data_IF_336135479158
#
_entry.id   IF_336135479158
#
_cell.length_a   1.000
_cell.length_b   1.000
_cell.length_c   1.000
_cell.angle_alpha   90.00
_cell.angle_beta   90.00
_cell.angle_gamma   90.00
#
_symmetry.space_group_name_H-M   'P 1'
#
loop_
_entity.id
_entity.type
_entity.pdbx_description
1 polymer ?
#
# COMPACT_ATOMS: atom_id res chain seq x y z
N UNK A 1 6.89 -12.76 -35.46
CA UNK A 1 5.57 -12.35 -34.70
C UNK A 1 5.69 -12.01 -33.14
N UNK A 2 5.99 -10.84 -32.93
CA UNK A 2 6.11 -10.97 -31.43
C UNK A 2 4.55 -10.59 -31.54
N UNK A 3 3.71 -11.27 -30.68
CA UNK A 3 2.24 -10.63 -29.94
C UNK A 3 2.68 -9.22 -29.15
N UNK A 4 1.94 -8.35 -29.35
CA UNK A 4 2.16 -7.06 -29.09
C UNK A 4 0.87 -7.57 -28.00
N UNK A 5 1.19 -7.65 -26.87
CA UNK A 5 0.61 -7.80 -25.24
C UNK A 5 0.45 -6.11 -25.75
N UNK A 6 -1.20 -6.23 -26.26
CA UNK A 6 -1.54 -4.59 -25.57
C UNK A 6 -1.91 -4.26 -24.24
N UNK A 7 -1.33 -3.14 -23.43
CA UNK A 7 -1.24 -2.80 -22.51
C UNK A 7 -2.45 -3.23 -21.58
N UNK A 8 -2.47 -3.89 -20.40
CA UNK A 8 -3.77 -3.98 -20.32
C UNK A 8 -4.43 -2.56 -20.18
N UNK A 9 -5.68 -2.14 -20.75
CA UNK A 9 -6.20 -0.47 -20.50
C UNK A 9 -5.80 0.13 -19.02
N UNK A 10 -5.13 0.79 -18.67
CA UNK A 10 -5.23 1.29 -17.24
C UNK A 10 -6.43 1.65 -16.69
N UNK A 11 -7.42 2.30 -17.71
CA UNK A 11 -9.36 2.67 -17.30
C UNK A 11 -9.41 0.97 -16.17
N UNK A 12 -9.41 -0.19 -17.42
CA UNK A 12 -10.37 -0.89 -17.13
C UNK A 12 -9.74 -1.61 -15.73
N UNK A 13 -8.07 -1.66 -15.28
CA UNK A 13 -7.38 -1.92 -13.88
C UNK A 13 -7.77 -0.87 -12.68
N UNK A 14 -8.32 0.37 -12.80
CA UNK A 14 -8.71 1.53 -12.27
C UNK A 14 -10.09 0.94 -12.30
N UNK A 15 -11.06 0.87 -12.84
CA UNK A 15 -12.26 -0.20 -12.69
C UNK A 15 -12.44 -1.08 -11.55
N UNK A 16 -11.31 -1.96 -12.09
CA UNK A 16 -11.84 -3.25 -11.56
C UNK A 16 -11.06 -3.09 -10.13
N UNK A 17 -10.43 -2.32 -9.32
CA UNK A 17 -9.78 -1.96 -8.03
C UNK A 17 -11.11 -1.70 -7.41
N UNK A 18 -11.40 -0.29 -8.13
CA UNK A 18 -13.05 0.32 -7.56
C UNK A 18 -13.91 -0.47 -7.11
N UNK A 19 -14.15 -1.27 -7.89
CA UNK A 19 -15.27 -2.33 -8.31
C UNK A 19 -14.74 -3.49 -6.72
N UNK A 20 -13.86 -3.81 -6.94
CA UNK A 20 -13.20 -4.71 -5.77
C UNK A 20 -13.30 -3.55 -4.32
N UNK A 21 -12.94 -2.86 -4.22
CA UNK A 21 -12.97 -2.06 -2.70
C UNK A 21 -14.53 -1.79 -2.59
N UNK A 22 -15.36 -1.59 -3.86
CA UNK A 22 -16.78 -1.52 -2.74
C UNK A 22 -17.32 -2.74 -2.91
N UNK A 23 -16.67 -4.00 -3.35
CA UNK A 23 -17.44 -5.33 -2.97
C UNK A 23 -17.10 -5.61 -1.91
N UNK A 24 -15.20 -4.64 -1.06
CA UNK A 24 -15.57 -5.23 0.77
C UNK A 24 -16.58 -4.42 1.18
N UNK A 25 -16.79 -3.26 0.98
CA UNK A 25 -17.65 -2.25 1.72
C UNK A 25 -18.95 -3.00 1.86
N UNK A 26 -20.15 -3.83 0.90
CA UNK A 26 -20.71 -4.30 0.65
C UNK A 26 -20.78 -5.79 0.91
N UNK A 27 -20.15 -6.14 1.73
CA UNK A 27 -19.37 -7.54 2.20
C UNK A 27 -19.33 -8.88 0.94
N UNK A 28 -19.31 -7.99 -0.33
CA UNK A 28 -19.44 -9.03 -1.36
C UNK A 28 -17.94 -10.38 -1.46
N UNK A 29 -17.47 -10.86 -0.68
CA UNK A 29 -16.00 -11.01 -0.11
C UNK A 29 -15.58 -12.22 -1.45
N UNK A 30 -16.69 -12.59 -2.01
CA UNK A 30 -16.18 -13.29 -3.39
C UNK A 30 -15.95 -12.68 -4.72
N UNK A 31 -16.56 -11.91 -4.75
CA UNK A 31 -16.31 -10.63 -6.02
C UNK A 31 -15.13 -9.84 -5.77
N UNK A 32 -14.93 -9.23 -5.19
CA UNK A 32 -13.99 -8.16 -3.86
C UNK A 32 -12.71 -9.12 -4.42
N UNK A 33 -12.60 -10.30 -4.12
CA UNK A 33 -11.45 -11.30 -4.39
C UNK A 33 -11.02 -12.08 -5.48
N UNK A 34 -12.07 -11.51 -6.38
CA UNK A 34 -11.63 -11.97 -8.25
C UNK A 34 -11.20 -11.14 -8.26
N UNK A 35 -11.69 -9.56 -8.03
CA UNK A 35 -11.43 -8.73 -8.66
C UNK A 35 -10.10 -7.83 -8.04
N UNK A 36 -9.70 -7.80 -6.74
CA UNK A 36 -8.86 -7.30 -6.67
C UNK A 36 -7.45 -8.29 -6.77
N UNK A 37 -7.58 -9.49 -6.59
CA UNK A 37 -6.64 -10.53 -7.48
C UNK A 37 -5.99 -10.62 -8.63
N UNK A 38 -6.99 -10.04 -9.28
CA UNK A 38 -6.98 -9.55 -10.75
C UNK A 38 -5.98 -8.70 -11.18
N UNK A 39 -6.42 -7.54 -10.46
CA UNK A 39 -5.84 -6.24 -10.32
C UNK A 39 -4.09 -6.46 -9.75
N UNK A 40 -3.92 -7.38 -8.99
CA UNK A 40 -3.26 -7.48 -8.21
C UNK A 40 -1.23 -8.53 -9.01
N UNK A 41 -2.25 -8.95 -9.72
CA UNK A 41 -1.52 -10.26 -10.76
C UNK A 41 -1.17 -8.74 -12.12
N UNK A 42 -2.08 -8.06 -12.69
CA UNK A 42 -2.14 -7.07 -13.55
C UNK A 42 -0.83 -5.81 -13.25
N UNK A 43 -0.86 -5.40 -11.77
CA UNK A 43 0.13 -4.91 -11.61
C UNK A 43 1.25 -5.73 -11.42
N UNK A 44 1.26 -6.46 -10.97
CA UNK A 44 3.14 -7.23 -10.79
C UNK A 44 3.29 -7.42 -11.96
N UNK A 45 2.77 -7.98 -13.33
CA UNK A 45 2.92 -8.00 -14.62
C UNK A 45 3.32 -7.05 -15.49
N UNK A 46 2.83 -5.77 -15.09
CA UNK A 46 3.19 -4.63 -15.85
C UNK A 46 4.22 -3.92 -15.06
N UNK A 47 4.10 -3.41 -14.21
CA UNK A 47 5.13 -2.13 -13.04
C UNK A 47 5.87 -3.58 -12.49
N UNK A 48 5.87 -4.56 -11.96
CA UNK A 48 6.75 -5.76 -11.50
C UNK A 48 6.46 -5.47 -9.98
N UNK A 49 6.56 -7.10 -9.22
CA UNK A 49 6.58 -7.13 -8.03
C UNK A 49 6.92 -6.21 -6.58
N UNK A 50 7.77 -5.07 -6.86
CA UNK A 50 8.16 -3.86 -6.04
C UNK A 50 7.87 -2.60 -5.96
N UNK A 51 6.92 -2.22 -7.78
CA UNK A 51 6.45 -1.34 -7.71
C UNK A 51 5.47 -0.86 -6.35
N UNK A 52 4.99 0.64 -5.97
CA UNK A 52 4.11 1.19 -5.55
C UNK A 52 3.13 0.39 -5.40
N UNK A 53 2.56 0.24 -6.94
CA UNK A 53 0.81 0.24 -7.40
C UNK A 53 0.71 -1.11 -7.17
N UNK A 54 2.01 -2.23 -7.62
CA UNK A 54 1.39 -3.57 -6.92
C UNK A 54 1.49 -3.63 -5.64
N UNK A 55 2.32 -3.11 -4.40
CA UNK A 55 2.32 -3.59 -3.31
C UNK A 55 1.08 -2.20 -2.74
N UNK A 56 0.27 -1.80 -3.30
CA UNK A 56 -0.52 -0.83 -3.02
C UNK A 56 -1.81 -2.36 -2.91
N UNK A 57 -1.95 -2.97 -4.47
CA UNK A 57 -2.42 -3.68 -4.94
C UNK A 57 -2.70 -4.94 -3.55
N UNK A 58 -1.30 -5.12 -3.02
CA UNK A 58 -1.14 -6.60 -2.11
C UNK A 58 -1.95 -5.95 -0.69
N UNK A 59 -1.65 -4.46 -0.64
CA UNK A 59 -2.53 -4.35 0.69
C UNK A 59 -4.19 -4.72 0.44
N UNK A 60 -4.63 -4.27 -0.66
CA UNK A 60 -5.96 -4.90 -0.49
C UNK A 60 -6.19 -6.32 -0.79
N UNK A 61 -5.79 -6.69 -1.70
CA UNK A 61 -5.77 -8.57 -0.97
C UNK A 61 -6.18 -8.79 0.65
N UNK A 62 -4.73 -8.38 0.89
CA UNK A 62 -4.80 -8.33 2.84
C UNK A 62 -6.04 -8.01 3.29
N UNK A 63 -6.55 -6.59 2.96
CA UNK A 63 -8.09 -6.59 3.24
C UNK A 63 -8.98 -7.38 3.01
N UNK A 64 -8.69 -8.22 1.85
CA UNK A 64 -10.01 -9.08 1.51
C UNK A 64 -9.63 -10.43 2.48
N UNK A 65 -8.56 -11.12 3.11
CA UNK A 65 -8.02 -11.88 3.57
C UNK A 65 -8.75 -11.90 4.95
N UNK A 66 -8.55 -10.19 5.20
CA UNK A 66 -9.02 -9.66 6.64
C UNK A 66 -10.47 -10.34 6.80
N UNK A 67 -11.33 -9.61 5.74
CA UNK A 67 -12.47 -9.80 5.89
C UNK A 67 -13.61 -11.16 6.01
N UNK A 68 -12.63 -12.30 5.54
CA UNK A 68 -12.73 -13.26 5.48
C UNK A 68 -12.39 -14.46 6.58
N UNK A 69 -11.79 -13.33 7.56
CA UNK A 69 -11.14 -14.24 8.86
C UNK A 69 -9.89 -15.01 8.68
N UNK A 70 -9.24 -14.44 7.61
CA UNK A 70 -8.24 -15.08 7.56
C UNK A 70 -6.96 -14.79 7.75
N UNK A 71 -7.14 -14.16 9.17
CA UNK A 71 -5.59 -13.15 9.29
C UNK A 71 -4.28 -13.85 9.24
N UNK A 72 -4.17 -14.71 9.04
CA UNK A 72 -2.40 -14.97 9.13
C UNK A 72 -2.25 -14.76 7.72
N UNK A 73 -3.09 -15.43 6.62
CA UNK A 73 -2.63 -14.66 5.13
C UNK A 73 -2.66 -13.60 4.71
N UNK A 74 -3.44 -12.71 5.85
CA UNK A 74 -3.04 -11.23 5.58
C UNK A 74 -1.83 -10.77 5.89
N UNK A 75 -1.80 -11.08 7.49
CA UNK A 75 -0.76 -10.59 7.74
C UNK A 75 0.59 -11.15 7.34
N UNK A 76 1.03 -12.38 6.68
CA UNK A 76 1.49 -12.33 5.91
C UNK A 76 2.39 -11.50 4.74
N UNK A 77 1.63 -11.32 3.94
CA UNK A 77 0.76 -10.44 3.34
C UNK A 77 1.25 -9.19 3.77
N UNK A 78 0.74 -8.17 4.52
CA UNK A 78 1.44 -7.13 4.99
C UNK A 78 2.93 -6.51 5.41
N UNK A 79 3.20 -7.91 5.97
CA UNK A 79 4.54 -7.72 6.65
C UNK A 79 5.70 -8.10 5.32
N UNK A 80 5.31 -8.85 4.19
CA UNK A 80 5.81 -9.23 2.78
C UNK A 80 5.88 -7.79 1.93
N UNK A 81 4.93 -6.74 2.29
CA UNK A 81 5.01 -5.43 1.77
C UNK A 81 5.57 -4.68 2.68
N UNK A 82 5.65 -4.72 3.51
CA UNK A 82 6.00 -3.79 4.38
C UNK A 82 7.73 -3.97 4.48
N UNK A 83 8.51 -5.48 4.34
CA UNK A 83 9.83 -5.34 4.04
C UNK A 83 10.26 -5.09 2.96
N UNK A 84 9.42 -5.21 1.83
CA UNK A 84 9.89 -4.63 0.52
C UNK A 84 10.04 -3.14 0.36
N UNK A 85 9.22 -2.45 1.57
CA UNK A 85 9.14 -1.16 1.33
C UNK A 85 10.01 -0.41 1.75
N UNK A 86 10.71 -1.22 2.99
CA UNK A 86 11.69 -1.13 3.93
C UNK A 86 13.55 -1.05 3.08
N UNK A 87 12.98 -2.08 2.03
CA UNK A 87 14.40 -2.60 1.48
C UNK A 87 14.54 -1.30 0.43
N UNK A 88 13.50 -0.81 -0.13
CA UNK A 88 13.77 -0.65 -1.66
C UNK A 88 14.23 1.57 -0.86
N UNK A 89 14.74 1.77 -2.33
CA UNK A 89 15.30 3.32 -1.91
C UNK A 89 14.02 4.41 -2.10
N UNK A 90 14.06 4.95 -0.97
CA UNK A 90 13.01 5.83 -0.49
C UNK A 90 12.86 7.06 -1.34
N UNK A 91 11.43 6.76 -2.68
CA UNK A 91 11.15 8.01 -3.04
C UNK A 91 9.95 8.05 -2.53
N UNK A 92 9.11 9.57 -3.47
CA UNK A 92 7.98 10.20 -3.15
C UNK A 92 6.57 8.69 -2.90
N UNK A 93 5.69 8.74 -2.64
CA UNK A 93 4.75 7.52 -2.62
C UNK A 93 5.33 6.47 -1.57
N UNK A 94 6.40 5.99 -1.39
CA UNK A 94 6.77 4.89 -0.18
C UNK A 94 6.14 5.70 1.02
N UNK A 95 6.00 6.69 1.68
CA UNK A 95 5.50 6.94 2.98
C UNK A 95 4.16 6.85 3.14
N UNK A 96 3.73 6.88 1.92
CA UNK A 96 1.90 6.36 1.81
C UNK A 96 1.53 4.95 2.08
N UNK A 97 2.38 4.17 1.13
CA UNK A 97 2.47 2.71 1.21
C UNK A 97 2.79 1.99 2.54
N UNK A 98 4.09 3.04 3.03
CA UNK A 98 4.35 2.42 4.47
C UNK A 98 3.14 2.29 5.93
N UNK A 99 2.47 3.76 5.61
CA UNK A 99 1.44 4.08 6.32
C UNK A 99 0.35 3.38 6.71
N UNK A 100 -0.44 2.68 5.15
CA UNK A 100 -0.70 1.98 4.88
C UNK A 100 -0.65 0.42 5.88
N UNK A 101 0.48 -0.10 5.02
CA UNK A 101 1.10 -1.28 5.86
C UNK A 101 0.64 -1.35 7.82
N UNK A 102 1.44 -0.49 7.89
CA UNK A 102 1.12 -0.03 9.70
C UNK A 102 -0.19 -0.29 10.07
N UNK A 103 -1.08 0.65 9.49
CA UNK A 103 -2.43 1.12 9.96
C UNK A 103 -3.17 -0.51 9.56
N UNK A 104 -2.71 -1.12 8.18
CA UNK A 104 -3.84 -2.67 8.11
C UNK A 104 -3.04 -3.44 9.04
N UNK A 105 -1.96 -3.88 9.59
CA UNK A 105 -0.90 -4.67 10.70
C UNK A 105 -2.07 -4.23 12.00
N UNK A 106 -1.95 -3.19 12.28
CA UNK A 106 -2.97 -2.62 13.58
C UNK A 106 -4.34 -2.92 13.69
N UNK A 107 -4.91 -2.63 12.24
CA UNK A 107 -6.17 -3.29 12.11
C UNK A 107 -6.67 -4.65 12.60
N UNK A 108 -5.52 -5.60 11.54
CA UNK A 108 -5.28 -7.03 11.85
C UNK A 108 -5.40 -7.41 13.17
N UNK A 109 -4.12 -7.03 13.94
CA UNK A 109 -4.13 -7.59 15.33
C UNK A 109 -5.30 -7.21 15.95
N UNK A 110 -5.66 -5.75 16.34
CA UNK A 110 -6.71 -5.52 16.89
C UNK A 110 -8.24 -7.08 16.19
N UNK A 111 -8.09 -6.65 15.14
CA UNK A 111 -8.87 -8.53 14.91
C UNK A 111 -9.16 -9.53 15.35
N UNK A 112 -7.55 -10.02 15.94
CA UNK A 112 -7.18 -11.19 16.42
C UNK A 112 -7.46 -11.11 17.87
N UNK A 113 -7.72 -10.16 18.33
CA UNK A 113 -8.19 -9.86 20.01
C UNK A 113 -6.78 -8.97 20.42
N UNK A 114 -5.34 -8.95 19.80
CA UNK A 114 -4.37 -8.50 20.59
C UNK A 114 -4.53 -6.87 20.41
N UNK A 115 -5.13 -6.35 21.12
CA UNK A 115 -5.59 -4.88 21.00
C UNK A 115 -4.28 -4.26 21.38
N UNK A 116 -3.67 -4.83 22.09
CA UNK A 116 -2.53 -4.02 22.95
C UNK A 116 -1.34 -3.79 21.67
N UNK A 117 -0.86 -4.90 20.72
CA UNK A 117 0.18 -5.07 19.90
C UNK A 117 -0.37 -4.48 18.71
N UNK A 118 -1.66 -4.34 18.29
CA UNK A 118 -2.45 -3.49 17.68
C UNK A 118 -2.17 -1.80 17.46
N UNK A 119 -2.61 -1.29 19.08
CA UNK A 119 -2.83 0.28 19.62
C UNK A 119 -0.65 0.80 19.23
N UNK A 120 -0.13 -0.18 19.64
CA UNK A 120 1.62 0.01 19.56
C UNK A 120 1.56 0.53 18.25
N UNK A 121 1.34 -0.13 17.23
CA UNK A 121 1.86 -0.33 16.15
C UNK A 121 1.08 0.99 15.01
N UNK A 122 0.00 1.45 15.43
CA UNK A 122 -0.71 2.63 15.13
C UNK A 122 -0.03 3.92 15.95
N UNK A 123 0.48 3.82 17.21
CA UNK A 123 0.91 4.76 17.78
C UNK A 123 2.32 5.40 17.50
N UNK A 124 3.11 4.23 16.93
CA UNK A 124 4.29 4.08 16.34
C UNK A 124 4.23 5.17 14.42
N UNK A 125 3.05 4.61 13.77
CA UNK A 125 2.44 5.22 12.59
C UNK A 125 2.50 6.78 12.77
N UNK A 126 2.02 6.77 14.07
CA UNK A 126 1.71 8.25 13.55
C UNK A 126 3.02 8.95 14.16
N UNK A 127 3.93 8.84 14.61
CA UNK A 127 4.94 8.93 15.27
C UNK A 127 6.04 8.90 14.23
N UNK A 128 6.13 8.09 13.12
CA UNK A 128 6.59 8.44 11.98
C UNK A 128 6.03 9.28 10.78
N UNK A 129 4.75 9.09 10.63
CA UNK A 129 4.68 10.46 10.01
C UNK A 129 4.50 11.93 10.59
N UNK A 130 4.25 11.92 11.85
CA UNK A 130 4.67 13.14 11.90
C UNK A 130 6.42 13.82 11.83
N UNK A 131 7.08 13.01 11.97
CA UNK A 131 8.58 13.17 11.74
C UNK A 131 8.88 12.88 10.19
N UNK A 132 7.94 12.52 9.39
CA UNK A 132 7.93 12.53 7.57
C UNK A 132 7.33 13.78 7.24
N UNK A 133 6.52 14.04 7.95
CA UNK A 133 5.28 15.40 7.65
C UNK A 133 6.80 16.71 8.24
N UNK A 134 7.30 16.25 9.44
CA UNK A 134 8.03 17.71 9.82
C UNK A 134 9.50 17.94 8.71
N UNK A 135 10.14 16.23 8.21
CA UNK A 135 10.80 16.25 7.28
C UNK A 135 10.68 16.44 6.15
N UNK A 136 9.41 16.61 5.46
CA UNK A 136 9.03 17.02 4.04
C UNK A 136 8.95 18.48 4.11
N UNK A 137 8.37 19.24 5.50
CA UNK A 137 8.45 20.50 5.39
C UNK A 137 9.96 20.58 5.26
N UNK A 138 10.76 20.68 5.88
CA UNK A 138 12.05 20.49 6.01
C UNK A 138 12.92 20.36 4.43
N UNK A 139 12.49 19.13 3.62
CA UNK A 139 13.10 19.05 2.83
C UNK A 139 12.48 19.97 1.31
N UNK A 140 10.85 20.12 1.15
CA UNK A 140 10.58 21.79 0.94
C UNK A 140 10.97 22.61 1.09
N UNK A 141 11.75 23.03 2.42
CA UNK A 141 12.28 24.24 2.78
C UNK A 141 13.70 24.37 2.42
N UNK A 142 14.24 23.15 2.14
CA UNK A 142 15.75 22.39 1.74
C UNK A 142 15.60 22.84 0.22
N UNK A 143 15.00 22.41 -0.63
CA UNK A 143 14.22 22.59 -2.51
C UNK A 143 13.98 24.10 -2.47
N UNK A 144 13.42 24.81 -1.44
CA UNK A 144 13.21 26.21 -1.51
C UNK A 144 14.00 26.80 -1.04
N UNK A 145 14.49 27.00 -0.33
CA UNK A 145 15.92 27.92 -0.06
C UNK A 145 17.01 27.55 -0.14
N UNK A 146 17.60 26.02 -0.78
CA UNK A 146 18.65 25.66 -1.23
C UNK A 146 18.98 26.53 -3.03
N UNK A 147 17.98 27.27 -3.29
CA UNK A 147 18.14 27.71 -4.93
C UNK A 147 18.74 29.52 -4.68
N UNK A 148 18.67 29.83 -3.08
CA UNK A 148 19.42 31.22 -3.27
C UNK A 148 20.82 31.82 -3.11
N UNK A 149 21.45 30.50 -3.08
CA UNK A 149 23.35 30.54 -2.55
C UNK A 149 23.86 30.00 -4.29
N UNK A 150 23.73 30.21 -4.71
CA UNK A 150 24.68 30.01 -6.30
C UNK A 150 25.09 31.28 -7.10
N UNK A 151 24.87 32.82 -6.63
CA UNK A 151 25.06 34.02 -7.38
C UNK A 151 24.71 35.14 -6.60
N UNK A 152 25.74 35.12 -5.77
CA UNK A 152 26.63 36.52 -5.63
C UNK A 152 28.14 36.69 -4.85
#
# INVERSE_FOLDING_TARGET
MKKTIDRVDENLTNCLASLGVLCLMTQELQHARLFLKRVALLDKCEEGPSSLITLESQLNIAAVYRNEGRYKSAIDIVEATLSTVLNNKWESGWCDVLCNCWISLGVLFASIGDAKHGCSLLKKTRQEYSIILHLGSVCQMVLVFGLQWVVA
#
